data_IF_318066565677
#
_entry.id   IF_318066565677
#
_cell.length_a   1.000
_cell.length_b   1.000
_cell.length_c   1.000
_cell.angle_alpha   90.00
_cell.angle_beta   90.00
_cell.angle_gamma   90.00
#
_symmetry.space_group_name_H-M   'P 1'
#
loop_
_entity.id
_entity.type
_entity.pdbx_description
1 polymer ?
#
# COMPACT_ATOMS: atom_id res chain seq x y z
N UNK A 1 -59.93 48.00 -22.01
CA UNK A 1 -59.79 46.53 -21.16
C UNK A 1 -58.17 46.14 -21.42
N UNK A 2 -57.75 46.68 -20.12
CA UNK A 2 -56.10 46.15 -20.26
C UNK A 2 -56.27 44.55 -19.58
N UNK A 3 -55.56 43.89 -20.44
CA UNK A 3 -55.04 42.45 -20.27
C UNK A 3 -53.74 42.56 -19.24
N UNK A 4 -53.57 42.32 -17.71
CA UNK A 4 -52.47 42.50 -17.33
C UNK A 4 -52.14 40.80 -17.08
N UNK A 5 -51.13 40.36 -18.08
CA UNK A 5 -50.26 39.13 -17.73
C UNK A 5 -49.58 39.25 -16.81
N UNK A 6 -49.44 38.25 -16.10
CA UNK A 6 -48.58 37.73 -15.15
C UNK A 6 -47.87 36.58 -15.31
N UNK A 7 -46.37 37.28 -15.27
CA UNK A 7 -45.29 36.61 -15.61
C UNK A 7 -44.89 35.99 -14.86
N UNK A 8 -45.20 34.45 -14.19
CA UNK A 8 -44.43 34.09 -12.98
C UNK A 8 -43.06 33.63 -13.19
N UNK A 9 -41.96 33.97 -12.88
CA UNK A 9 -41.08 33.81 -12.82
C UNK A 9 -40.62 32.23 -12.21
N UNK A 10 -40.21 30.97 -12.63
CA UNK A 10 -39.93 30.02 -11.93
C UNK A 10 -38.02 29.80 -12.13
N UNK A 11 -37.80 30.43 -10.82
CA UNK A 11 -36.32 30.58 -10.40
C UNK A 11 -36.02 29.31 -10.08
N UNK A 12 -35.72 28.45 -11.43
CA UNK A 12 -35.39 27.08 -10.83
C UNK A 12 -33.79 26.90 -10.29
N UNK A 13 -33.66 26.70 -8.87
CA UNK A 13 -32.53 26.95 -7.89
C UNK A 13 -32.02 25.32 -8.66
N UNK A 14 -31.05 25.35 -9.41
CA UNK A 14 -30.15 24.35 -9.51
C UNK A 14 -28.84 24.50 -8.04
N UNK A 15 -29.02 23.61 -7.05
CA UNK A 15 -28.56 23.18 -6.64
C UNK A 15 -26.95 22.71 -7.36
N UNK A 16 -26.15 22.98 -7.05
CA UNK A 16 -24.98 23.03 -7.37
C UNK A 16 -24.68 21.29 -7.01
N UNK A 17 -24.87 20.49 -8.27
CA UNK A 17 -24.19 19.14 -7.89
C UNK A 17 -23.19 18.63 -8.07
N UNK A 18 -22.87 18.70 -6.73
CA UNK A 18 -21.55 18.09 -6.28
C UNK A 18 -21.29 17.45 -7.52
N UNK A 19 -20.27 17.69 -8.14
CA UNK A 19 -19.29 16.03 -8.51
C UNK A 19 -18.83 14.83 -7.82
N UNK A 20 -19.82 14.08 -7.76
CA UNK A 20 -19.12 12.97 -6.83
C UNK A 20 -18.12 11.98 -8.02
N UNK A 21 -16.99 13.11 -7.82
CA UNK A 21 -15.60 12.56 -8.38
C UNK A 21 -15.85 11.09 -6.96
N UNK A 22 -16.47 10.17 -7.86
CA UNK A 22 -16.00 8.35 -7.58
C UNK A 22 -14.20 8.49 -7.29
N UNK A 23 -13.51 8.61 -6.73
CA UNK A 23 -12.08 8.57 -6.52
C UNK A 23 -12.25 7.07 -6.78
N UNK A 24 -11.87 6.62 -7.98
CA UNK A 24 -11.26 6.01 -8.69
C UNK A 24 -9.83 5.52 -8.32
N UNK A 25 -9.43 5.34 -7.28
CA UNK A 25 -7.95 5.19 -6.77
C UNK A 25 -7.72 3.95 -5.78
N UNK A 26 -9.02 2.98 -5.99
CA UNK A 26 -8.44 1.71 -5.73
C UNK A 26 -7.99 1.40 -6.77
N UNK A 27 -6.38 1.06 -6.70
CA UNK A 27 -5.38 0.16 -7.44
C UNK A 27 -5.17 -0.92 -6.87
N UNK A 28 -5.20 -2.04 -7.25
CA UNK A 28 -5.16 -3.13 -6.51
C UNK A 28 -3.68 -3.45 -6.78
N UNK A 29 -2.82 -4.26 -5.55
CA UNK A 29 -1.50 -4.91 -6.18
C UNK A 29 -1.44 -5.89 -6.94
N UNK A 30 -2.70 -6.39 -7.71
CA UNK A 30 -2.87 -7.52 -8.66
C UNK A 30 -3.10 -6.39 -10.09
N UNK A 31 -3.44 -5.47 -9.95
CA UNK A 31 -3.78 -5.11 -11.38
C UNK A 31 -2.32 -4.70 -12.17
N UNK A 32 -1.63 -4.23 -11.36
CA UNK A 32 -0.23 -4.06 -12.05
C UNK A 32 0.95 -4.69 -11.40
N UNK A 33 1.29 -5.60 -11.72
CA UNK A 33 2.77 -6.54 -11.22
C UNK A 33 3.41 -5.67 -10.67
N UNK A 34 3.55 -6.58 -9.34
CA UNK A 34 4.76 -6.61 -8.25
C UNK A 34 6.52 -6.63 -9.37
N UNK A 35 6.40 -5.85 -10.04
CA UNK A 35 7.76 -5.10 -10.57
C UNK A 35 8.26 -4.42 -9.36
N UNK A 36 9.45 -5.34 -9.13
CA UNK A 36 10.64 -4.06 -7.92
C UNK A 36 10.75 -3.22 -8.47
N UNK A 37 9.76 -1.96 -7.51
CA UNK A 37 10.14 -0.18 -7.94
C UNK A 37 8.86 -0.08 -9.33
N UNK A 38 7.70 -0.92 -9.40
CA UNK A 38 6.60 -0.20 -10.62
C UNK A 38 6.51 1.04 -10.00
N UNK A 39 6.03 1.45 -9.10
CA UNK A 39 5.68 3.05 -8.38
C UNK A 39 6.88 4.12 -8.67
N UNK A 40 6.19 5.15 -7.37
CA UNK A 40 7.51 5.72 -6.93
C UNK A 40 8.31 5.06 -6.41
N UNK A 41 9.75 4.85 -6.60
CA UNK A 41 10.17 4.37 -5.35
C UNK A 41 10.69 4.70 -3.52
N UNK A 42 10.10 3.72 -3.26
CA UNK A 42 10.49 4.28 -1.88
C UNK A 42 12.34 4.11 -1.37
N UNK A 43 12.92 4.48 -0.34
CA UNK A 43 14.12 4.53 -0.02
C UNK A 43 14.13 3.79 1.54
N UNK A 44 13.92 2.38 1.77
CA UNK A 44 14.45 1.95 3.02
C UNK A 44 16.17 1.82 3.36
N UNK A 45 16.27 2.34 4.62
CA UNK A 45 17.40 2.13 5.38
C UNK A 45 16.96 1.39 6.75
N UNK A 46 17.87 0.27 6.28
CA UNK A 46 17.97 -0.72 8.25
C UNK A 46 19.38 -0.05 9.20
N UNK A 47 19.00 0.33 10.19
CA UNK A 47 20.10 1.05 10.48
C UNK A 47 21.21 0.35 11.13
N UNK A 48 20.17 -0.90 11.96
CA UNK A 48 21.04 -2.22 12.42
C UNK A 48 22.09 -2.91 11.38
N UNK A 49 21.88 -3.33 10.25
CA UNK A 49 22.62 -3.98 9.30
C UNK A 49 23.41 -2.22 8.03
N UNK A 50 23.18 -1.23 8.16
CA UNK A 50 23.73 -0.72 7.57
C UNK A 50 22.96 -0.45 5.64
N UNK A 51 22.16 -1.84 5.58
CA UNK A 51 21.54 -2.02 4.33
C UNK A 51 20.81 -0.76 3.69
N UNK A 52 20.64 -0.11 2.69
CA UNK A 52 19.93 0.61 1.62
C UNK A 52 19.11 -0.11 0.67
N UNK A 53 17.95 -0.40 0.97
CA UNK A 53 17.31 -0.58 -0.34
C UNK A 53 16.22 0.67 -0.92
N UNK A 54 17.08 0.76 -2.54
CA UNK A 54 16.44 1.85 -3.37
C UNK A 54 15.91 1.23 -4.65
N UNK A 55 16.23 2.66 -5.30
CA UNK A 55 15.95 2.35 -7.31
C UNK A 55 16.72 1.34 -7.77
N UNK A 56 18.43 1.54 -6.76
CA UNK A 56 19.16 1.17 -7.75
C UNK A 56 19.66 -0.52 -7.50
N UNK A 57 18.95 -0.90 -6.33
CA UNK A 57 19.09 -2.14 -6.10
C UNK A 57 17.82 -2.95 -6.07
N UNK A 58 16.79 -2.89 -6.60
CA UNK A 58 15.44 -3.17 -6.16
C UNK A 58 15.15 -4.38 -7.05
N UNK A 59 14.59 -5.43 -6.37
CA UNK A 59 14.33 -6.67 -7.27
C UNK A 59 15.93 -7.75 -7.27
N UNK A 60 16.82 -7.16 -6.34
CA UNK A 60 17.83 -8.11 -6.15
C UNK A 60 17.97 -8.92 -5.41
N UNK A 61 18.10 -10.17 -5.25
CA UNK A 61 18.60 -10.73 -3.76
C UNK A 61 19.20 -10.29 -2.92
N UNK A 62 18.65 -10.62 -1.67
CA UNK A 62 19.34 -9.95 -0.20
C UNK A 62 19.40 -10.93 0.47
N UNK A 63 20.56 -10.78 1.59
CA UNK A 63 20.21 -12.13 2.40
C UNK A 63 19.57 -11.45 3.33
N UNK A 64 18.57 -12.29 4.37
CA UNK A 64 17.34 -12.17 5.00
C UNK A 64 18.18 -11.33 6.35
N UNK A 65 19.31 -11.36 6.66
CA UNK A 65 19.61 -10.54 7.63
C UNK A 65 20.19 -9.01 7.82
N UNK A 66 19.71 -8.65 6.18
CA UNK A 66 19.80 -7.60 5.55
C UNK A 66 18.49 -6.86 6.52
N UNK A 67 17.57 -7.24 6.86
CA UNK A 67 15.78 -6.67 7.29
C UNK A 67 15.66 -7.64 8.29
N UNK A 68 16.21 -7.92 8.99
CA UNK A 68 16.23 -9.02 10.42
C UNK A 68 15.16 -7.56 11.38
N UNK A 69 15.24 -6.81 11.28
CA UNK A 69 14.95 -5.51 12.09
C UNK A 69 13.63 -4.67 10.65
N UNK A 70 12.90 -3.97 11.50
CA UNK A 70 11.95 -2.84 10.45
C UNK A 70 13.41 -1.85 10.04
N UNK A 71 12.80 -1.49 8.71
CA UNK A 71 13.63 -0.15 8.37
C UNK A 71 12.94 0.95 8.58
N UNK A 72 13.72 2.09 8.57
CA UNK A 72 13.27 3.56 8.28
C UNK A 72 12.84 3.54 6.93
N UNK A 73 11.94 4.27 6.41
CA UNK A 73 11.02 4.32 5.49
C UNK A 73 10.94 5.44 4.80
N UNK A 74 11.39 5.76 3.41
CA UNK A 74 11.37 7.44 3.43
C UNK A 74 10.92 7.36 1.95
N UNK A 75 9.80 8.51 1.81
CA UNK A 75 9.54 9.07 0.28
C UNK A 75 9.46 10.25 0.21
N UNK A 76 9.71 10.60 -0.81
CA UNK A 76 9.65 11.89 -1.24
C UNK A 76 8.67 12.90 -1.55
N UNK A 77 7.91 12.42 -2.23
CA UNK A 77 6.52 12.51 -3.34
C UNK A 77 5.65 12.73 -2.38
N UNK A 78 5.78 12.89 -1.06
CA UNK A 78 4.31 13.20 -0.05
C UNK A 78 3.48 14.74 -0.78
N UNK A 79 2.47 14.86 -0.01
CA UNK A 79 1.57 15.84 -0.12
C UNK A 79 1.50 16.18 1.35
N UNK A 80 1.46 17.45 1.17
CA UNK A 80 1.33 18.40 3.09
C UNK A 80 -0.23 17.93 3.54
N UNK A 81 -0.06 17.51 4.69
CA UNK A 81 -1.57 17.33 5.27
C UNK A 81 -2.01 16.01 4.75
N UNK A 82 -1.46 15.07 4.21
CA UNK A 82 -2.03 13.70 3.72
C UNK A 82 -1.56 12.64 4.83
N UNK A 83 -2.36 11.55 5.28
CA UNK A 83 -1.96 10.02 6.04
C UNK A 83 -1.62 9.40 5.07
N UNK A 84 -0.50 8.16 5.09
CA UNK A 84 -0.55 7.07 4.41
C UNK A 84 -0.17 5.80 4.87
N UNK A 85 -0.38 4.67 4.51
CA UNK A 85 -0.49 2.96 4.95
C UNK A 85 0.15 2.27 4.64
N UNK A 86 1.69 1.80 4.84
CA UNK A 86 2.50 0.89 4.53
C UNK A 86 2.02 -0.33 4.43
N UNK A 87 2.46 -1.06 3.84
CA UNK A 87 1.91 -2.36 3.60
C UNK A 87 3.28 -3.31 3.25
N UNK A 88 3.75 -4.54 3.69
CA UNK A 88 4.63 -5.04 3.93
C UNK A 88 4.44 -6.72 3.62
N UNK A 89 4.24 -7.18 2.55
CA UNK A 89 4.40 -8.69 2.16
C UNK A 89 5.27 -9.56 1.43
N UNK A 90 4.90 -11.15 1.86
CA UNK A 90 5.95 -11.72 1.24
C UNK A 90 5.14 -12.04 0.53
N UNK A 91 5.28 -12.44 -0.96
CA UNK A 91 4.91 -13.35 -2.40
C UNK A 91 5.06 -14.70 -2.34
N UNK A 92 4.25 -15.61 -2.29
CA UNK A 92 4.27 -16.78 -2.45
C UNK A 92 3.78 -17.51 -4.48
N UNK A 93 4.87 -17.53 -5.15
CA UNK A 93 4.45 -18.22 -6.23
C UNK A 93 4.41 -19.42 -6.06
N UNK A 94 3.19 -20.40 -6.25
CA UNK A 94 2.97 -21.16 -6.69
C UNK A 94 3.31 -22.41 -8.20
N UNK A 95 4.09 -22.78 -8.11
CA UNK A 95 5.12 -23.36 -9.52
C UNK A 95 4.02 -24.20 -10.48
N UNK A 96 2.47 -24.52 -9.74
CA UNK A 96 1.64 -25.23 -10.44
C UNK A 96 0.88 -24.04 -11.27
N UNK A 97 0.49 -22.81 -10.88
CA UNK A 97 -0.25 -21.73 -11.49
C UNK A 97 0.36 -21.82 -12.69
N UNK A 98 -0.40 -22.43 -13.61
CA UNK A 98 -0.44 -22.51 -14.99
C UNK A 98 -1.40 -20.87 -15.51
N UNK A 99 -2.63 -20.73 -14.23
CA UNK A 99 -3.81 -19.78 -14.16
C UNK A 99 -3.07 -18.87 -13.20
N UNK A 100 -2.22 -17.75 -13.22
CA UNK A 100 -1.77 -16.70 -12.47
C UNK A 100 -3.06 -16.08 -11.96
N UNK A 101 -3.67 -16.79 -11.21
CA UNK A 101 -5.10 -15.83 -10.94
C UNK A 101 -5.04 -15.63 -9.63
N UNK A 102 -4.58 -16.21 -8.77
CA UNK A 102 -4.32 -15.75 -6.95
C UNK A 102 -3.04 -16.08 -6.90
N UNK A 103 -2.12 -15.37 -7.07
CA UNK A 103 -0.55 -14.94 -6.29
C UNK A 103 -1.46 -14.50 -4.48
N UNK A 104 -0.66 -15.72 -3.67
CA UNK A 104 -0.70 -15.26 -2.62
C UNK A 104 0.17 -14.65 -1.78
N UNK A 105 -0.54 -13.78 -0.74
CA UNK A 105 0.78 -13.01 -0.54
C UNK A 105 0.63 -13.38 1.23
N UNK A 106 1.36 -13.22 2.03
CA UNK A 106 1.91 -13.36 3.38
C UNK A 106 1.94 -11.71 4.38
N UNK A 107 1.13 -11.53 5.37
CA UNK A 107 1.19 -10.32 5.68
C UNK A 107 2.55 -9.99 6.59
N UNK A 108 3.74 -9.12 6.26
CA UNK A 108 4.64 -9.17 7.21
C UNK A 108 4.21 -7.97 7.97
N UNK A 109 4.39 -6.73 7.58
CA UNK A 109 4.15 -5.87 8.14
C UNK A 109 2.85 -4.74 7.94
N UNK A 110 2.01 -4.19 8.54
CA UNK A 110 1.31 -2.88 8.38
C UNK A 110 0.84 -2.25 9.19
N UNK A 111 0.66 -0.81 8.70
CA UNK A 111 0.79 0.16 9.53
C UNK A 111 0.28 1.23 8.89
N UNK A 112 -1.13 2.04 9.42
CA UNK A 112 -2.13 3.26 9.12
C UNK A 112 -1.46 4.19 9.59
N UNK A 113 -2.17 5.76 8.85
CA UNK A 113 -2.28 6.44 10.25
C UNK A 113 -0.48 7.03 10.00
N UNK A 114 0.13 7.24 8.61
CA UNK A 114 1.64 7.57 9.11
C UNK A 114 1.60 9.17 8.65
N UNK A 115 1.61 9.98 9.25
CA UNK A 115 2.03 11.34 8.86
C UNK A 115 3.04 11.39 7.63
N UNK A 116 2.78 12.16 6.07
CA UNK A 116 3.37 12.59 5.30
C UNK A 116 4.72 13.26 6.15
N UNK A 117 4.91 14.01 6.77
CA UNK A 117 6.01 14.55 7.65
C UNK A 117 7.14 13.39 8.35
N UNK A 118 6.71 12.09 8.66
CA UNK A 118 7.52 11.07 9.15
C UNK A 118 7.97 10.75 8.13
N UNK A 119 7.24 10.46 6.47
CA UNK A 119 8.01 9.72 5.76
C UNK A 119 9.25 10.77 4.98
N UNK A 120 8.56 11.83 5.04
CA UNK A 120 9.93 13.07 4.68
C UNK A 120 11.39 12.77 5.63
N UNK A 121 11.06 12.25 6.64
CA UNK A 121 12.14 12.87 7.27
C UNK A 121 12.43 11.27 7.80
N UNK A 122 12.12 9.92 7.85
CA UNK A 122 12.03 8.89 7.70
C UNK A 122 11.40 7.81 9.04
N UNK A 123 10.38 7.25 8.71
CA UNK A 123 9.18 6.90 9.30
C UNK A 123 9.86 5.57 9.43
N UNK A 124 10.07 5.79 11.05
CA UNK A 124 9.91 4.52 11.88
C UNK A 124 9.15 3.91 12.50
N UNK A 125 9.43 2.70 13.03
CA UNK A 125 8.27 2.00 13.51
C UNK A 125 7.21 2.35 14.78
N UNK A 126 7.05 3.54 14.98
CA UNK A 126 6.20 4.01 15.94
C UNK A 126 5.37 5.27 15.24
N UNK A 127 5.72 5.80 14.35
CA UNK A 127 5.53 6.66 13.27
C UNK A 127 3.84 6.74 13.05
N UNK A 128 2.99 5.55 13.29
CA UNK A 128 1.93 5.47 12.87
C UNK A 128 1.18 4.40 13.91
N UNK A 129 0.17 4.29 13.24
CA UNK A 129 -0.77 2.75 13.81
C UNK A 129 -0.15 1.40 13.13
N UNK A 130 0.59 0.55 14.03
CA UNK A 130 0.72 -0.39 13.88
C UNK A 130 -0.25 -1.24 13.93
N UNK A 131 -1.30 -1.99 12.76
CA UNK A 131 -2.13 -3.16 13.00
C UNK A 131 -1.81 -4.57 12.89
N UNK A 132 -0.44 -4.67 12.26
CA UNK A 132 0.10 -5.80 12.04
C UNK A 132 1.40 -5.70 12.60
N UNK A 133 2.40 -6.27 13.67
CA UNK A 133 3.74 -6.16 14.13
C UNK A 133 4.78 -6.72 12.90
N UNK A 134 5.70 -6.07 12.56
CA UNK A 134 6.65 -6.40 11.43
C UNK A 134 7.67 -8.21 11.94
N UNK A 135 7.13 -8.67 10.88
CA UNK A 135 8.01 -9.87 10.75
C UNK A 135 9.12 -9.96 9.63
N UNK A 136 10.16 -10.57 10.52
CA UNK A 136 11.55 -10.12 9.40
C UNK A 136 11.76 -11.51 8.02
N UNK A 137 11.63 -11.00 7.19
CA UNK A 137 12.84 -12.43 6.51
C UNK A 137 12.62 -13.59 6.61
N UNK A 138 12.65 -14.42 5.98
CA UNK A 138 13.10 -15.86 6.73
C UNK A 138 13.17 -16.70 5.58
N UNK A 139 14.67 -17.11 5.12
CA UNK A 139 15.63 -17.86 4.38
C UNK A 139 14.68 -19.28 4.10
N UNK A 140 14.20 -19.43 2.96
CA UNK A 140 12.95 -20.48 2.58
C UNK A 140 14.42 -21.80 2.87
N UNK A 141 13.60 -22.69 3.46
CA UNK A 141 14.43 -24.15 4.08
C UNK A 141 15.01 -24.77 2.91
N UNK A 142 16.15 -25.44 2.43
CA UNK A 142 16.25 -26.48 1.51
C UNK A 142 15.63 -27.54 1.38
N UNK A 143 14.41 -27.78 2.17
CA UNK A 143 13.92 -29.08 2.09
C UNK A 143 12.18 -28.77 1.25
N UNK A 144 12.19 -27.42 0.56
CA UNK A 144 10.88 -27.22 0.46
C UNK A 144 11.23 -27.54 -1.26
N UNK A 145 9.91 -28.35 -1.82
CA UNK A 145 10.36 -28.53 -3.26
C UNK A 145 9.93 -26.81 -4.28
N UNK A 146 11.58 -26.67 -4.33
CA UNK A 146 12.11 -25.81 -4.77
C UNK A 146 11.99 -25.41 -6.16
N UNK A 147 11.75 -24.33 -7.29
CA UNK A 147 12.24 -24.36 -8.46
C UNK A 147 13.50 -23.57 -8.60
N UNK A 148 13.81 -23.07 -7.44
CA UNK A 148 15.04 -22.11 -6.99
C UNK A 148 15.13 -20.73 -7.23
N UNK A 149 13.70 -20.40 -7.67
CA UNK A 149 13.46 -18.95 -7.17
C UNK A 149 13.39 -17.90 -6.04
N UNK A 150 14.15 -17.19 -5.80
CA UNK A 150 13.85 -16.42 -4.48
C UNK A 150 12.45 -16.19 -4.07
N UNK A 151 12.44 -16.27 -2.64
CA UNK A 151 11.35 -15.67 -1.98
C UNK A 151 11.21 -14.04 -2.57
N UNK A 152 10.12 -13.67 -2.88
CA UNK A 152 10.08 -11.84 -3.32
C UNK A 152 9.08 -11.86 -2.20
N UNK A 153 9.65 -10.52 -1.80
CA UNK A 153 9.53 -9.59 -0.77
C UNK A 153 8.72 -7.94 -1.11
N UNK A 154 7.65 -7.44 -0.85
CA UNK A 154 7.51 -5.60 -1.57
C UNK A 154 6.93 -4.74 -0.71
N UNK A 155 7.11 -3.84 -0.43
CA UNK A 155 6.33 -2.95 0.27
C UNK A 155 5.67 -1.68 -0.34
N UNK A 156 4.53 -1.65 -0.05
CA UNK A 156 3.67 -0.67 -1.24
C UNK A 156 3.17 0.49 0.10
N UNK A 157 3.30 1.61 -0.57
CA UNK A 157 2.51 2.77 0.34
C UNK A 157 1.41 3.25 -0.27
N UNK A 158 -0.06 3.28 0.24
CA UNK A 158 -1.31 3.86 0.01
C UNK A 158 -1.32 5.23 1.04
N UNK A 159 -2.05 6.25 0.02
CA UNK A 159 -2.62 7.53 0.16
C UNK A 159 -3.80 7.68 0.90
N UNK A 160 -4.09 8.05 2.47
CA UNK A 160 -5.45 7.66 3.16
C UNK A 160 -6.46 8.94 2.95
N UNK A 161 -7.37 8.90 1.78
CA UNK A 161 -8.27 10.29 1.24
C UNK A 161 -9.08 10.92 2.31
N UNK A 162 -9.49 10.07 3.14
CA UNK A 162 -10.46 10.88 4.08
C UNK A 162 -9.59 11.00 5.26
N UNK A 163 -8.76 10.92 5.49
CA UNK A 163 -8.02 11.33 6.46
C UNK A 163 -7.68 10.33 7.62
N UNK A 164 -7.76 10.26 8.89
CA UNK A 164 -6.89 8.91 10.01
C UNK A 164 -8.28 7.70 9.66
N UNK A 165 -7.83 6.69 9.79
CA UNK A 165 -8.66 5.27 9.36
C UNK A 165 -8.06 4.49 10.52
N UNK A 166 -9.35 3.49 10.65
CA UNK A 166 -9.40 2.43 11.77
C UNK A 166 -9.76 0.75 11.51
N UNK A 167 -8.89 0.42 10.74
CA UNK A 167 -9.31 -0.64 9.86
C UNK A 167 -9.33 -1.58 10.65
N UNK A 168 -9.99 -2.90 10.59
CA UNK A 168 -9.99 -4.38 11.16
C UNK A 168 -8.45 -5.00 11.18
N UNK A 169 -8.16 -5.18 12.31
CA UNK A 169 -6.83 -6.09 12.12
C UNK A 169 -7.27 -7.62 11.22
N UNK A 170 -6.35 -8.06 10.67
CA UNK A 170 -6.71 -9.03 9.68
C UNK A 170 -6.32 -10.53 10.53
N UNK A 171 -7.57 -11.40 10.05
CA UNK A 171 -7.65 -12.79 11.17
C UNK A 171 -6.35 -13.58 10.50
N UNK A 172 -5.65 -13.28 9.85
CA UNK A 172 -4.30 -14.07 8.98
C UNK A 172 -3.58 -13.28 8.60
N UNK A 173 -2.20 -13.86 8.50
CA UNK A 173 -1.54 -13.24 7.74
C UNK A 173 -0.50 -13.97 6.27
N UNK A 174 -1.30 -15.67 6.37
CA UNK A 174 -0.87 -16.05 5.08
C UNK A 174 -2.46 -15.69 4.31
N UNK A 175 -2.21 -16.26 3.38
CA UNK A 175 -3.27 -15.42 2.17
C UNK A 175 -4.03 -14.15 2.19
N UNK A 176 -3.13 -13.47 2.76
CA UNK A 176 -3.73 -11.63 2.68
C UNK A 176 -4.03 -11.41 1.53
N UNK A 177 -5.49 -11.24 1.58
CA UNK A 177 -6.29 -10.79 0.35
C UNK A 177 -6.25 -9.17 0.69
N UNK A 178 -5.16 -8.55 0.31
CA UNK A 178 -5.51 -6.68 0.55
C UNK A 178 -6.39 -6.20 -0.21
N UNK A 179 -7.00 -6.87 -1.14
CA UNK A 179 -8.27 -6.09 -1.88
C UNK A 179 -9.14 -6.27 -1.11
N UNK A 180 -9.70 -7.29 -0.38
CA UNK A 180 -10.59 -8.09 0.24
C UNK A 180 -10.23 -7.07 1.78
N UNK A 181 -9.49 -6.61 2.61
CA UNK A 181 -9.00 -5.84 3.58
C UNK A 181 -9.06 -4.19 3.37
N UNK A 182 -9.06 -4.27 2.32
CA UNK A 182 -9.20 -2.71 1.68
C UNK A 182 -10.27 -2.36 1.47
N UNK A 183 -11.22 -3.15 1.05
CA UNK A 183 -12.86 -2.90 1.17
C UNK A 183 -13.41 -3.04 2.36
N UNK A 184 -12.90 -3.69 3.34
CA UNK A 184 -13.64 -3.56 5.02
C UNK A 184 -13.35 -2.05 5.49
N UNK A 185 -12.42 -1.23 4.76
CA UNK A 185 -12.15 0.33 5.16
C UNK A 185 -13.32 1.07 5.26
N UNK A 186 -14.00 2.14 6.38
CA UNK A 186 -14.71 2.95 6.23
C UNK A 186 -13.64 4.22 6.04
N UNK A 187 -14.98 5.38 5.30
CA UNK A 187 -15.48 5.47 4.26
C UNK A 187 -15.38 4.35 2.65
N UNK A 188 -15.54 3.67 1.96
CA UNK A 188 -15.23 3.18 0.96
C UNK A 188 -14.19 4.48 0.13
N UNK A 189 -12.83 3.26 -0.67
CA UNK A 189 -11.97 4.16 -1.31
C UNK A 189 -11.22 4.83 -0.55
N UNK A 190 -11.38 4.81 1.17
CA UNK A 190 -10.57 5.13 1.99
C UNK A 190 -8.69 5.05 2.07
N UNK A 191 -8.40 4.59 0.92
CA UNK A 191 -7.13 4.42 0.40
C UNK A 191 -7.06 4.15 -0.85
N UNK A 192 -6.14 5.52 -1.35
CA UNK A 192 -5.70 5.13 -2.98
C UNK A 192 -4.18 4.70 -3.22
N UNK A 193 -3.66 3.91 -4.24
CA UNK A 193 -2.34 3.76 -4.17
C UNK A 193 -2.51 2.25 -4.72
N UNK A 194 -1.10 1.79 -5.24
CA UNK A 194 0.06 2.40 -4.44
C UNK A 194 0.17 3.47 -4.99
N UNK A 195 0.72 4.55 -4.52
CA UNK A 195 1.65 5.59 -4.29
C UNK A 195 2.99 5.47 -4.50
N UNK A 196 3.51 3.99 -3.90
CA UNK A 196 5.09 3.87 -4.02
C UNK A 196 5.14 2.73 -3.93
N UNK A 197 6.60 1.94 -4.17
CA UNK A 197 7.05 0.15 -4.13
C UNK A 197 8.19 0.28 -4.05
N UNK A 198 9.03 -0.84 -3.14
CA UNK A 198 10.10 -1.14 -3.42
C UNK A 198 9.88 -3.12 -3.24
N UNK A 199 10.80 -3.42 -3.47
CA UNK A 199 11.10 -5.02 -3.46
C UNK A 199 12.38 -5.46 -3.76
N UNK A 200 12.28 -7.01 -3.02
CA UNK A 200 13.89 -7.67 -2.93
C UNK A 200 13.31 -8.70 -2.97
N UNK A 201 14.52 -9.45 -3.97
CA UNK A 201 14.10 -11.62 -3.20
C UNK A 201 15.13 -11.68 -1.94
N UNK A 202 14.67 -13.17 -1.31
CA UNK A 202 15.45 -13.41 -0.25
C UNK A 202 15.66 -15.15 -1.05
#
# INVERSE_FOLDING_TARGET
MVRCVVFVLFVALTLPSVPMVRAICTSSITADRVSSCAFNPLLLLVERSGWVLSRQNCGETIGPEAFDVPPIVYYDYTEPDHLYTLVFVEEHIHPSDSDFSERSFSLQWLVVNIPESSLANGMRYIDGDTIVDYLSPVPRSADDDDDGQPTRYGFYLYEQVYGTIYPPTPSTREYFNLDGWISTIYPEAALCGPVASIGFGV
#
